data_IF_622568676104
#
_entry.id   IF_622568676104
#
_cell.length_a   1.000
_cell.length_b   1.000
_cell.length_c   1.000
_cell.angle_alpha   90.00
_cell.angle_beta   90.00
_cell.angle_gamma   90.00
#
_symmetry.space_group_name_H-M   'P 1'
#
loop_
_entity.id
_entity.type
_entity.pdbx_description
1 polymer ?
#
# COMPACT_ATOMS: atom_id res chain seq x y z
N UNK A 1 12.62 -12.33 4.12
CA UNK A 1 13.90 -11.57 3.14
C UNK A 1 13.18 -11.08 2.27
N UNK A 2 13.07 -9.70 1.47
CA UNK A 2 12.09 -8.91 0.37
C UNK A 2 12.15 -8.90 -0.56
N UNK A 3 13.81 -8.40 -1.08
CA UNK A 3 14.64 -8.41 -1.93
C UNK A 3 16.13 -8.85 -2.07
N UNK A 4 16.45 -9.91 -3.19
CA UNK A 4 17.59 -10.43 -3.08
C UNK A 4 18.42 -10.40 -4.68
N UNK A 5 19.27 -10.29 -4.77
CA UNK A 5 20.09 -10.56 -5.73
C UNK A 5 19.99 -11.87 -6.30
N UNK A 6 19.68 -12.12 -7.93
CA UNK A 6 19.93 -13.86 -7.51
C UNK A 6 20.28 -13.88 -9.19
N UNK A 7 20.97 -15.39 -9.89
CA UNK A 7 21.07 -15.77 -11.19
C UNK A 7 19.78 -16.02 -11.78
N UNK A 8 18.72 -16.36 -11.13
CA UNK A 8 17.06 -17.16 -11.60
C UNK A 8 17.08 -16.02 -12.98
N UNK A 9 16.57 -16.91 -14.18
CA UNK A 9 15.67 -16.62 -14.93
C UNK A 9 14.49 -16.70 -14.98
N UNK A 10 13.64 -17.44 -14.33
CA UNK A 10 12.57 -17.70 -14.16
C UNK A 10 12.09 -17.66 -12.72
N UNK A 11 10.81 -17.29 -12.51
CA UNK A 11 10.30 -17.58 -11.06
C UNK A 11 9.34 -18.47 -10.61
N UNK A 12 9.73 -19.20 -9.57
CA UNK A 12 8.72 -19.93 -9.13
C UNK A 12 7.08 -19.19 -8.97
N UNK A 13 6.56 -20.71 -8.75
CA UNK A 13 4.63 -20.21 -8.51
C UNK A 13 4.64 -18.65 -7.41
N UNK A 14 4.95 -18.28 -6.55
CA UNK A 14 5.15 -17.62 -5.61
C UNK A 14 6.28 -16.46 -5.56
N UNK A 15 6.84 -15.78 -6.30
CA UNK A 15 8.29 -15.62 -6.78
C UNK A 15 7.77 -14.73 -7.51
N UNK A 16 8.75 -13.53 -7.70
CA UNK A 16 9.09 -12.29 -8.81
C UNK A 16 10.12 -12.26 -8.93
N UNK A 17 10.69 -11.80 -10.51
CA UNK A 17 12.02 -11.81 -10.64
C UNK A 17 12.08 -9.91 -11.12
N UNK A 18 12.92 -9.06 -10.51
CA UNK A 18 12.75 -7.69 -11.25
C UNK A 18 14.33 -7.85 -11.89
N UNK A 19 14.16 -6.71 -12.78
CA UNK A 19 15.84 -6.77 -13.70
C UNK A 19 15.96 -5.36 -13.39
N UNK A 20 17.35 -4.84 -13.31
CA UNK A 20 17.63 -3.57 -13.49
C UNK A 20 17.71 -3.11 -15.02
N UNK A 21 17.75 -3.75 -16.11
CA UNK A 21 18.04 -3.94 -17.47
C UNK A 21 15.94 -3.81 -17.84
N UNK A 22 15.34 -3.14 -19.10
CA UNK A 22 14.53 -3.59 -19.92
C UNK A 22 14.87 -4.85 -20.55
N UNK A 23 13.27 -5.56 -20.85
CA UNK A 23 13.27 -6.67 -21.74
C UNK A 23 14.15 -7.96 -20.51
N UNK A 24 14.19 -8.06 -19.52
CA UNK A 24 14.62 -8.98 -18.41
C UNK A 24 16.52 -9.04 -18.41
N UNK A 25 17.16 -7.64 -18.73
CA UNK A 25 18.38 -7.96 -19.10
C UNK A 25 18.94 -7.74 -17.55
N UNK A 26 20.56 -7.66 -17.67
CA UNK A 26 20.74 -7.24 -16.22
C UNK A 26 20.56 -7.85 -15.15
N UNK A 27 21.24 -6.99 -13.95
CA UNK A 27 21.34 -7.74 -12.67
C UNK A 27 19.94 -8.15 -12.44
N UNK A 28 19.46 -9.29 -11.07
CA UNK A 28 18.56 -9.97 -11.17
C UNK A 28 17.71 -10.10 -9.67
N UNK A 29 16.46 -9.40 -9.07
CA UNK A 29 16.58 -9.46 -7.89
C UNK A 29 15.21 -10.38 -7.85
N UNK A 30 15.03 -11.34 -6.81
CA UNK A 30 13.63 -12.18 -5.71
C UNK A 30 13.02 -11.26 -5.25
N UNK A 31 11.95 -11.14 -5.73
CA UNK A 31 11.25 -11.29 -4.29
C UNK A 31 10.11 -11.99 -4.31
N UNK A 32 8.87 -12.32 -3.52
CA UNK A 32 8.17 -13.61 -3.09
C UNK A 32 6.66 -13.31 -2.58
N UNK A 33 5.86 -13.38 -2.96
CA UNK A 33 4.50 -13.33 -2.67
C UNK A 33 4.18 -12.74 -1.19
N UNK A 34 3.39 -11.90 -0.82
CA UNK A 34 3.37 -11.01 0.33
C UNK A 34 4.14 -10.37 0.75
N UNK A 35 5.40 -10.10 -0.03
CA UNK A 35 6.65 -8.98 0.35
C UNK A 35 5.82 -7.63 0.06
N UNK A 36 6.19 -6.56 0.79
CA UNK A 36 5.91 -5.15 0.54
C UNK A 36 7.35 -4.90 0.89
N UNK A 37 7.90 -3.59 -0.03
CA UNK A 37 9.06 -3.50 -0.04
C UNK A 37 9.39 -1.77 -0.41
N UNK A 38 9.88 -1.00 0.23
CA UNK A 38 10.23 0.29 -0.14
C UNK A 38 11.42 0.40 -0.45
N UNK A 39 11.93 0.44 -2.06
CA UNK A 39 13.23 0.29 -2.67
C UNK A 39 14.06 1.33 -1.74
N UNK A 40 13.57 3.01 -2.35
CA UNK A 40 14.44 4.11 -1.97
C UNK A 40 14.93 3.90 -0.55
N UNK A 41 14.34 3.09 0.39
CA UNK A 41 14.46 3.27 1.91
C UNK A 41 15.35 1.53 2.38
N UNK A 42 15.36 0.36 1.96
CA UNK A 42 15.67 -0.78 2.15
C UNK A 42 16.63 -0.82 1.36
N UNK A 43 16.55 -0.38 -0.11
CA UNK A 43 17.31 -0.77 -0.73
C UNK A 43 17.97 0.05 -2.18
N UNK A 44 18.38 1.49 -1.71
CA UNK A 44 18.68 2.91 -2.09
C UNK A 44 19.49 2.88 -3.28
N UNK A 45 20.40 1.59 -3.37
CA UNK A 45 20.92 1.77 -4.48
C UNK A 45 20.38 1.21 -5.93
N UNK A 46 18.86 0.35 -5.63
CA UNK A 46 17.86 -0.11 -6.44
C UNK A 46 16.82 1.27 -6.86
N UNK A 47 16.71 1.65 -6.07
CA UNK A 47 15.87 3.07 -6.56
C UNK A 47 15.57 3.58 -7.82
N UNK A 48 14.92 3.35 -9.01
CA UNK A 48 14.39 3.75 -9.45
C UNK A 48 14.99 2.79 -10.82
N UNK A 49 15.91 1.91 -10.10
CA UNK A 49 16.87 1.46 -11.49
C UNK A 49 16.05 -0.42 -11.99
N UNK A 50 15.06 -0.45 -10.92
CA UNK A 50 14.11 -2.11 -11.35
C UNK A 50 13.12 -1.26 -12.83
N UNK A 51 13.37 -2.13 -14.09
CA UNK A 51 12.94 -1.55 -15.22
C UNK A 51 12.36 -2.55 -15.92
N UNK A 52 12.08 -3.86 -15.61
CA UNK A 52 11.32 -4.85 -15.74
C UNK A 52 11.03 -6.45 -15.00
N UNK A 53 10.26 -7.04 -14.91
CA UNK A 53 9.63 -7.99 -14.07
C UNK A 53 9.15 -9.06 -14.62
N UNK A 54 9.86 -10.50 -14.47
CA UNK A 54 8.95 -11.61 -15.15
C UNK A 54 8.09 -12.36 -13.58
N UNK A 55 6.91 -12.76 -13.67
CA UNK A 55 5.81 -12.39 -12.86
C UNK A 55 5.37 -14.27 -12.70
N UNK A 56 5.94 -15.08 -11.37
CA UNK A 56 5.22 -16.04 -11.06
C UNK A 56 3.65 -16.31 -10.72
N UNK A 57 3.09 -17.63 -11.10
CA UNK A 57 1.66 -17.53 -11.87
C UNK A 57 0.56 -17.15 -10.95
N UNK A 58 1.15 -17.31 -9.34
CA UNK A 58 0.17 -16.99 -8.58
C UNK A 58 0.55 -15.33 -7.98
N UNK A 59 1.53 -14.44 -8.79
CA UNK A 59 1.65 -13.21 -8.08
C UNK A 59 0.88 -12.06 -8.97
N UNK A 60 0.93 -11.03 -8.53
CA UNK A 60 0.63 -9.52 -8.98
C UNK A 60 1.55 -8.74 -8.21
N UNK A 61 1.89 -7.42 -8.96
CA UNK A 61 2.73 -6.82 -8.58
C UNK A 61 2.03 -5.32 -8.31
N UNK A 62 1.85 -4.55 -7.19
CA UNK A 62 1.45 -3.40 -6.97
C UNK A 62 2.78 -2.69 -6.79
N UNK A 63 2.86 -1.77 -8.34
CA UNK A 63 3.88 -0.76 -7.91
C UNK A 63 4.28 0.80 -7.98
N UNK A 64 4.97 1.06 -7.38
CA UNK A 64 4.61 2.52 -7.28
C UNK A 64 5.75 3.51 -7.26
N UNK A 65 5.16 4.63 -8.45
CA UNK A 65 6.65 5.16 -8.52
C UNK A 65 7.39 6.25 -7.04
N UNK A 66 6.90 6.56 -6.49
CA UNK A 66 7.41 6.82 -4.87
C UNK A 66 7.16 6.12 -4.07
N UNK A 67 8.61 6.40 -2.79
CA UNK A 67 8.07 5.59 -1.74
C UNK A 67 7.23 5.58 -0.66
N UNK A 68 7.36 4.68 0.32
CA UNK A 68 6.33 4.74 1.11
C UNK A 68 4.89 4.50 0.37
N UNK A 69 4.52 3.62 -0.76
CA UNK A 69 3.63 2.95 -1.07
C UNK A 69 2.20 3.95 -1.72
N UNK A 70 3.03 5.53 -1.75
CA UNK A 70 2.18 6.54 -2.23
C UNK A 70 1.71 6.31 -3.85
N UNK A 71 0.50 6.23 -3.62
CA UNK A 71 -0.23 6.41 -4.98
C UNK A 71 -0.08 4.78 -6.33
N UNK A 72 -0.43 3.76 -6.26
CA UNK A 72 -0.17 3.12 -6.93
C UNK A 72 -0.15 3.59 -8.38
N UNK A 73 1.07 2.95 -9.19
CA UNK A 73 1.39 3.73 -10.61
C UNK A 73 0.76 2.95 -11.54
N UNK A 74 0.91 1.47 -11.12
CA UNK A 74 0.78 0.10 -12.11
C UNK A 74 0.51 -0.68 -11.05
N UNK A 75 -0.34 -1.67 -11.69
CA UNK A 75 -0.55 -2.87 -11.30
C UNK A 75 -0.19 -3.88 -12.46
N UNK A 76 0.64 -4.98 -12.22
CA UNK A 76 1.54 -6.20 -13.33
C UNK A 76 1.14 -7.12 -12.63
N UNK A 77 0.89 -7.84 -14.05
CA UNK A 77 0.06 -9.62 -13.40
C UNK A 77 0.38 -10.56 -14.44
N UNK A 78 1.30 -10.00 -15.71
CA UNK A 78 2.47 -10.86 -15.95
C UNK A 78 3.73 -10.23 -16.52
N UNK A 79 4.59 -10.91 -16.73
CA UNK A 79 6.11 -10.43 -17.57
C UNK A 79 5.67 -9.08 -18.11
N UNK A 80 6.66 -8.53 -17.86
CA UNK A 80 6.58 -7.06 -18.20
C UNK A 80 7.99 -6.56 -18.43
N UNK A 81 8.56 -6.40 -19.67
CA UNK A 81 9.74 -6.13 -20.24
C UNK A 81 10.21 -4.57 -20.40
N UNK A 82 9.27 -3.66 -20.31
CA UNK A 82 9.42 -2.09 -19.26
C UNK A 82 8.42 -1.51 -18.57
N UNK A 83 9.07 -1.56 -17.20
CA UNK A 83 8.04 -0.92 -15.85
C UNK A 83 8.35 0.65 -16.43
N UNK A 84 6.75 1.09 -17.01
CA UNK A 84 6.88 2.35 -17.42
C UNK A 84 6.02 3.40 -16.17
N UNK A 85 6.68 3.28 -15.11
CA UNK A 85 6.40 4.28 -13.93
C UNK A 85 7.25 5.46 -14.06
N UNK A 86 8.15 6.03 -14.53
CA UNK A 86 9.48 7.01 -13.84
C UNK A 86 10.31 6.77 -13.33
N UNK A 87 10.06 5.43 -12.50
CA UNK A 87 11.18 5.13 -11.55
C UNK A 87 10.68 4.75 -10.36
N UNK A 88 10.94 2.82 -10.54
CA UNK A 88 9.94 2.16 -9.05
C UNK A 88 10.90 2.24 -7.91
N UNK A 89 10.37 2.87 -6.86
CA UNK A 89 10.43 3.19 -5.14
C UNK A 89 10.12 2.25 -4.73
N UNK A 90 8.77 1.73 -4.87
CA UNK A 90 8.42 0.46 -3.58
C UNK A 90 7.45 -0.12 -4.35
N UNK A 91 7.24 -1.25 -4.28
CA UNK A 91 6.27 -2.29 -4.80
C UNK A 91 5.42 -2.94 -3.22
N UNK A 92 4.24 -3.82 -3.81
CA UNK A 92 3.53 -5.06 -2.73
C UNK A 92 3.49 -6.35 -3.67
N UNK A 93 3.75 -7.21 -3.34
CA UNK A 93 3.90 -8.45 -4.12
C UNK A 93 2.20 -9.31 -3.51
N UNK A 94 1.40 -9.21 -4.34
CA UNK A 94 0.09 -10.16 -3.71
C UNK A 94 -0.11 -11.33 -4.09
N UNK A 95 -1.26 -11.98 -3.96
CA UNK A 95 -1.76 -13.29 -4.72
C UNK A 95 -2.84 -12.41 -6.21
N UNK A 96 -2.63 -12.74 -6.80
CA UNK A 96 -3.21 -12.43 -8.34
C UNK A 96 -4.83 -12.46 -8.18
N UNK A 97 -4.96 -13.91 -7.60
CA UNK A 97 -6.38 -14.09 -6.99
C UNK A 97 -6.84 -13.68 -5.60
N UNK A 98 -8.00 -12.36 -5.63
CA UNK A 98 -8.17 -11.79 -5.23
C UNK A 98 -7.80 -11.24 -3.60
N UNK A 99 -6.50 -10.68 -4.18
CA UNK A 99 -5.81 -10.10 -2.96
C UNK A 99 -5.61 -8.67 -3.72
N UNK A 100 -6.29 -7.69 -2.83
CA UNK A 100 -6.08 -6.32 -2.36
C UNK A 100 -5.41 -5.22 -1.88
N UNK A 101 -4.67 -4.32 -2.77
CA UNK A 101 -4.28 -3.08 -1.97
C UNK A 101 -5.68 -2.14 -1.64
N UNK A 102 -5.40 -1.75 -0.49
CA UNK A 102 -6.48 -0.71 -0.01
C UNK A 102 -5.45 0.53 0.50
N UNK A 103 -6.12 1.77 -0.21
CA UNK A 103 -5.40 2.63 0.17
C UNK A 103 -5.99 4.03 0.87
N UNK A 104 -5.74 4.52 1.48
CA UNK A 104 -6.54 6.15 2.18
C UNK A 104 -6.12 7.74 2.00
N UNK A 105 -6.65 7.98 1.43
CA UNK A 105 -6.62 9.54 1.67
C UNK A 105 -7.05 9.93 3.14
N UNK A 106 -6.71 11.46 3.68
CA UNK A 106 -6.97 12.18 4.47
C UNK A 106 -6.96 13.44 4.56
N UNK A 107 -8.26 14.33 4.87
CA UNK A 107 -8.36 15.32 4.73
C UNK A 107 -8.70 16.39 6.06
N UNK A 108 -8.16 17.66 6.32
CA UNK A 108 -8.84 18.69 7.37
C UNK A 108 -9.59 19.44 6.99
N UNK A 109 -11.00 19.63 7.44
CA UNK A 109 -11.57 20.41 6.76
C UNK A 109 -11.82 21.37 8.13
N UNK A 110 -11.18 21.86 9.20
CA UNK A 110 -11.37 22.66 10.29
C UNK A 110 -10.59 23.50 10.17
N UNK A 111 -8.80 22.80 8.81
CA UNK A 111 -7.44 23.64 8.60
C UNK A 111 -6.55 24.04 10.08
N UNK A 112 -7.13 23.19 10.75
CA UNK A 112 -5.93 22.92 12.30
C UNK A 112 -4.55 22.08 11.64
N UNK A 113 -4.89 21.48 10.96
CA UNK A 113 -3.70 20.63 10.25
C UNK A 113 -3.06 19.31 10.88
N UNK A 114 -4.40 18.78 11.08
CA UNK A 114 -4.35 16.89 12.13
C UNK A 114 -3.46 16.49 10.50
N UNK A 115 -3.26 15.19 11.34
CA UNK A 115 -2.64 13.88 10.59
C UNK A 115 -3.83 12.99 11.28
N UNK A 116 -3.61 12.05 10.65
CA UNK A 116 -4.07 10.75 10.55
C UNK A 116 -3.32 9.38 10.33
N UNK A 117 -3.31 8.41 11.53
CA UNK A 117 -2.87 7.16 11.42
C UNK A 117 -3.39 6.23 11.51
N UNK A 118 -3.31 5.24 10.04
CA UNK A 118 -3.43 4.05 10.14
C UNK A 118 -2.91 2.98 10.51
N UNK A 119 -2.73 1.98 11.43
CA UNK A 119 -2.25 0.88 11.32
C UNK A 119 -2.99 0.02 11.58
N UNK A 120 -3.22 -1.18 10.26
CA UNK A 120 -3.36 -1.95 10.08
C UNK A 120 -2.66 -3.23 10.44
N UNK A 121 -3.52 -4.68 10.11
CA UNK A 121 -3.16 -6.18 10.98
C UNK A 121 -1.70 -6.14 9.86
N UNK A 122 -0.53 -6.47 9.57
CA UNK A 122 0.17 -7.75 8.64
C UNK A 122 0.87 -6.00 7.64
N UNK A 123 0.34 -5.27 8.12
CA UNK A 123 1.20 -4.16 7.18
C UNK A 123 1.86 -3.05 7.95
N UNK A 124 1.52 -2.95 8.81
CA UNK A 124 2.15 -1.57 9.74
C UNK A 124 1.37 -0.27 10.01
N UNK A 125 1.96 0.73 10.20
CA UNK A 125 1.48 1.72 10.56
C UNK A 125 1.97 3.22 9.69
N UNK A 126 0.71 3.83 8.53
CA UNK A 126 0.97 4.71 7.25
C UNK A 126 0.01 6.10 7.73
N UNK A 127 0.21 7.24 7.34
CA UNK A 127 0.58 8.20 8.23
C UNK A 127 -0.03 9.42 7.01
N UNK A 128 -0.84 10.31 7.36
CA UNK A 128 -1.10 11.45 6.54
C UNK A 128 -2.21 12.24 7.07
N UNK A 129 -2.21 13.93 6.17
CA UNK A 129 -0.86 14.10 6.04
C UNK A 129 0.23 14.31 6.60
N UNK A 130 1.76 13.51 6.19
CA UNK A 130 2.53 13.38 7.16
C UNK A 130 3.02 14.81 7.10
N UNK A 131 3.03 15.53 8.42
CA UNK A 131 3.76 16.99 7.98
C UNK A 131 4.79 17.06 7.94
N UNK A 132 5.86 15.89 8.09
CA UNK A 132 7.48 15.60 8.13
C UNK A 132 7.45 14.22 7.15
N UNK A 133 6.93 14.59 5.88
CA UNK A 133 6.91 13.54 4.90
C UNK A 133 8.65 13.18 5.05
N UNK A 134 8.81 11.77 4.80
CA UNK A 134 9.99 10.93 4.12
C UNK A 134 10.12 11.00 2.97
N UNK A 135 11.91 11.39 3.14
CA UNK A 135 12.45 11.79 1.61
C UNK A 135 11.46 10.60 0.64
N UNK A 136 11.19 11.69 -0.37
CA UNK A 136 10.96 10.73 -1.72
C UNK A 136 9.40 10.81 -1.47
N UNK A 137 8.79 11.08 -0.10
CA UNK A 137 6.95 10.56 0.15
C UNK A 137 6.65 11.69 -0.45
N UNK A 138 5.11 12.04 -0.98
CA UNK A 138 4.40 13.26 -1.36
C UNK A 138 3.16 12.93 0.24
N UNK A 139 3.57 14.07 0.87
CA UNK A 139 2.39 14.18 1.97
C UNK A 139 0.73 14.29 1.46
N UNK A 140 0.45 14.49 0.23
CA UNK A 140 -0.87 14.82 -0.56
C UNK A 140 -1.41 13.89 -1.32
N UNK A 141 -0.33 12.84 -1.51
CA UNK A 141 -1.23 11.22 -2.19
C UNK A 141 -2.06 9.99 -1.16
N UNK A 142 -2.49 9.43 -1.66
CA UNK A 142 -3.33 8.66 -1.50
C UNK A 142 -2.55 7.40 -1.36
N UNK A 143 -2.08 6.58 0.30
CA UNK A 143 -1.59 5.76 0.50
C UNK A 143 -1.65 4.07 0.57
N UNK A 144 -1.01 2.97 0.27
CA UNK A 144 -1.64 1.97 0.52
C UNK A 144 -0.90 2.28 1.88
N UNK A 145 -2.27 1.19 2.26
CA UNK A 145 -1.95 1.05 3.99
C UNK A 145 -2.64 -0.59 4.95
N UNK A 146 -2.85 -1.11 4.05
CA UNK A 146 -3.12 -2.46 4.04
C UNK A 146 -3.25 -3.25 2.59
N UNK A 147 -3.79 -4.78 2.97
CA UNK A 147 -3.82 -5.65 1.99
C UNK A 147 -5.33 -6.34 2.36
N UNK A 148 -5.92 -6.37 1.17
CA UNK A 148 -7.05 -7.20 1.81
C UNK A 148 -7.70 -8.37 0.73
N UNK A 149 -7.23 -9.64 1.63
CA UNK A 149 -8.34 -11.21 0.15
C UNK A 149 -9.81 -11.10 0.58
N UNK A 150 -9.98 -11.27 -1.06
CA UNK A 150 -11.38 -12.07 -1.12
C UNK A 150 -12.13 -12.46 0.12
N UNK A 151 -11.49 -13.38 0.42
CA UNK A 151 -11.58 -14.24 2.11
C UNK A 151 -11.82 -13.95 3.40
N UNK A 152 -10.85 -11.83 3.51
CA UNK A 152 -11.26 -11.45 4.53
C UNK A 152 -12.63 -10.76 4.74
N UNK A 153 -13.74 -11.60 5.01
CA UNK A 153 -15.37 -11.58 5.13
C UNK A 153 -15.73 -10.96 6.16
N UNK A 154 -16.75 -10.33 6.96
CA UNK A 154 -17.51 -9.58 7.79
C UNK A 154 -17.09 -10.09 9.27
N UNK A 155 -17.43 -11.33 8.91
CA UNK A 155 -16.94 -12.21 10.18
C UNK A 155 -15.29 -12.79 10.33
N UNK A 156 -14.34 -12.30 9.39
CA UNK A 156 -13.37 -12.12 9.65
C UNK A 156 -12.40 -11.11 8.85
N UNK A 157 -12.57 -9.77 9.82
CA UNK A 157 -12.68 -8.73 8.98
C UNK A 157 -10.98 -8.50 9.08
N UNK A 158 -10.28 -7.38 8.73
CA UNK A 158 -9.00 -7.07 8.72
C UNK A 158 -9.45 -5.73 9.75
N UNK A 159 -8.73 -5.98 10.72
CA UNK A 159 -8.69 -4.85 12.18
C UNK A 159 -7.72 -3.79 11.39
N UNK A 160 -8.10 -2.20 11.38
CA UNK A 160 -7.26 -1.49 11.43
C UNK A 160 -7.53 -0.57 12.56
N UNK A 161 -6.56 0.23 13.36
CA UNK A 161 -6.86 0.91 14.71
C UNK A 161 -6.60 2.65 13.61
N UNK A 162 -6.97 3.64 14.08
CA UNK A 162 -7.13 4.86 13.75
C UNK A 162 -6.99 5.64 14.57
N UNK A 163 -5.72 6.40 14.50
CA UNK A 163 -5.57 7.40 15.30
C UNK A 163 -5.22 8.78 14.52
N UNK A 164 -5.93 9.99 15.29
CA UNK A 164 -5.76 11.31 15.03
C UNK A 164 -5.57 12.54 15.71
N UNK A 165 -4.16 13.27 15.16
CA UNK A 165 -3.28 13.91 16.42
C UNK A 165 -3.47 15.57 15.29
N UNK A 166 -3.41 16.03 16.43
CA UNK A 166 -2.91 17.41 16.21
C UNK A 166 -1.27 18.44 15.62
N UNK A 167 -0.83 19.05 15.10
CA UNK A 167 0.63 19.74 15.35
C UNK A 167 1.47 19.55 16.51
N UNK A 168 0.91 19.80 17.59
CA UNK A 168 1.01 20.25 18.72
C UNK A 168 1.71 18.15 19.56
N UNK A 169 1.07 17.42 18.92
CA UNK A 169 1.34 15.63 19.33
C UNK A 169 0.07 15.65 20.22
N UNK A 170 -0.69 16.19 20.57
CA UNK A 170 -2.08 15.63 20.90
C UNK A 170 -2.55 14.99 20.18
N UNK A 171 -3.20 13.65 20.41
CA UNK A 171 -4.02 13.19 19.87
C UNK A 171 -5.79 13.20 20.20
N UNK A 172 -6.63 13.36 19.33
CA UNK A 172 -8.24 13.64 18.99
C UNK A 172 -8.36 11.84 18.79
N UNK A 173 -9.44 12.01 19.55
CA UNK A 173 -10.25 10.62 19.46
C UNK A 173 -11.42 10.45 18.42
N UNK A 174 -10.72 9.34 17.13
CA UNK A 174 -11.61 9.92 15.99
C UNK A 174 -12.97 8.49 16.20
N UNK A 175 -13.12 8.14 17.68
CA UNK A 175 -13.94 6.89 17.70
C UNK A 175 -13.51 5.71 18.06
N UNK A 176 -12.50 5.39 17.63
CA UNK A 176 -12.02 3.57 17.75
C UNK A 176 -11.81 2.94 16.82
N UNK A 177 -12.30 2.03 16.23
CA UNK A 177 -11.03 1.04 14.62
C UNK A 177 -12.07 1.18 13.84
N UNK A 178 -11.73 1.10 12.75
CA UNK A 178 -11.90 0.01 11.53
C UNK A 178 -12.10 -1.40 11.05
N UNK A 179 -13.40 -1.91 10.69
CA UNK A 179 -13.18 -3.40 10.42
C UNK A 179 -13.09 -3.27 8.57
N UNK A 180 -12.37 -3.89 8.35
CA UNK A 180 -12.30 -4.44 6.29
C UNK A 180 -12.02 -5.08 5.89
N UNK A 181 -13.64 -5.28 5.38
CA UNK A 181 -13.83 -6.60 4.60
C UNK A 181 -14.32 -6.56 3.04
N UNK A 182 -14.25 -7.77 3.01
CA UNK A 182 -14.44 -7.96 1.23
C UNK A 182 -16.31 -8.32 1.50
N UNK A 183 -16.95 -7.74 0.71
CA UNK A 183 -18.36 -8.00 0.16
C UNK A 183 -18.63 -7.93 -0.85
N UNK A 184 -20.03 -8.49 -2.26
CA UNK A 184 -20.50 -7.77 -3.07
C UNK A 184 -19.45 -7.55 -4.24
N UNK A 185 -18.29 -7.94 -4.42
CA UNK A 185 -17.10 -7.95 -5.20
C UNK A 185 -16.13 -6.65 -5.06
N UNK A 186 -16.20 -6.02 -4.00
CA UNK A 186 -15.37 -4.99 -3.53
C UNK A 186 -15.16 -4.99 -2.09
N UNK A 187 -14.31 -3.81 -1.51
CA UNK A 187 -13.99 -3.80 -0.45
C UNK A 187 -15.34 -3.03 0.37
N UNK A 188 -15.20 -3.43 1.90
CA UNK A 188 -16.09 -2.48 2.45
C UNK A 188 -15.58 -1.97 3.86
N UNK A 189 -16.06 -0.83 4.82
CA UNK A 189 -15.75 -0.45 5.81
C UNK A 189 -16.48 -0.63 6.80
N UNK A 190 -16.21 -0.86 8.54
CA UNK A 190 -17.66 -0.92 9.33
C UNK A 190 -16.91 -0.16 10.36
N UNK A 191 -17.44 1.16 11.08
CA UNK A 191 -16.80 1.47 12.42
C UNK A 191 -17.00 0.55 13.63
N UNK A 192 -16.12 0.58 14.69
CA UNK A 192 -15.67 -0.22 15.45
C UNK A 192 -15.67 0.56 16.74
N UNK A 193 -16.59 0.52 18.01
CA UNK A 193 -17.76 0.27 18.17
C UNK A 193 -19.13 0.56 17.03
N UNK A 194 -19.60 0.40 16.81
CA UNK A 194 -20.58 0.67 15.31
C UNK A 194 -21.32 1.88 15.51
N UNK A 195 -21.03 2.93 15.61
CA UNK A 195 -21.65 4.31 15.79
C UNK A 195 -20.38 4.97 14.71
N UNK A 196 -21.36 6.16 14.52
CA UNK A 196 -20.89 7.29 13.58
C UNK A 196 -19.85 8.57 14.52
N UNK A 197 -18.33 8.77 14.11
CA UNK A 197 -18.19 9.34 14.99
C UNK A 197 -18.27 11.22 14.40
N UNK A 198 -18.60 11.56 15.23
CA UNK A 198 -18.87 13.29 15.09
C UNK A 198 -18.10 14.27 14.21
N UNK A 199 -16.64 13.60 14.90
CA UNK A 199 -15.60 13.94 13.95
C UNK A 199 -15.10 14.02 12.78
N UNK A 200 -14.80 12.18 12.70
CA UNK A 200 -14.47 11.76 11.16
C UNK A 200 -15.62 10.89 10.60
N UNK A 201 -15.66 10.74 9.47
CA UNK A 201 -16.16 10.83 8.23
C UNK A 201 -15.37 10.07 7.42
N UNK A 202 -16.10 8.85 6.63
CA UNK A 202 -15.12 8.67 5.23
C UNK A 202 -15.82 8.21 4.12
N UNK A 203 -15.67 8.37 2.87
CA UNK A 203 -16.00 7.94 1.62
C UNK A 203 -15.51 6.93 0.87
N UNK A 204 -15.89 5.99 0.26
CA UNK A 204 -15.51 5.12 -0.66
C UNK A 204 -14.95 5.06 -2.01
N UNK A 205 -14.41 4.55 -2.68
CA UNK A 205 -14.19 4.90 -4.37
C UNK A 205 -13.37 3.91 -4.86
N UNK A 206 -13.86 3.02 -5.30
CA UNK A 206 -13.14 1.47 -5.52
C UNK A 206 -13.20 0.91 -4.22
N UNK A 207 -10.80 0.78 -4.35
CA UNK A 207 -10.11 0.44 -2.90
C UNK A 207 -9.69 1.52 -2.41
N UNK A 208 -10.49 2.56 -2.79
CA UNK A 208 -9.51 4.05 -1.76
C UNK A 208 -10.84 4.26 -0.63
N UNK A 209 -10.34 4.66 0.44
CA UNK A 209 -10.85 4.89 1.44
C UNK A 209 -10.53 6.35 1.58
N UNK A 210 -11.30 7.63 1.36
CA UNK A 210 -11.32 9.12 1.88
C UNK A 210 -11.87 9.28 3.22
N UNK A 211 -10.89 9.82 3.62
CA UNK A 211 -10.99 10.08 5.27
C UNK A 211 -10.91 11.75 5.32
N UNK A 212 -12.62 12.43 6.15
CA UNK A 212 -12.69 13.90 5.73
C UNK A 212 -12.48 14.02 7.74
N UNK A 213 -11.91 14.69 8.52
CA UNK A 213 -12.11 15.11 9.68
C UNK A 213 -12.67 16.84 9.56
N UNK A 214 -13.84 17.16 9.97
CA UNK A 214 -15.13 17.13 10.48
C UNK A 214 -14.80 18.69 11.55
#
# INVERSE_FOLDING_TARGET
>A
MSLTETTLTSPGHDEVIFYEGRNFDGKAYLSTLGAQVDIYRSYRPLNDKLNSVKIGSACKVVAFYRANYGNPSKELIADTGNIDIGGMSAFIVLNKAGHHALLFEFSDSTGQGRSMTLQSAGFGSVIQPNPEPEEGADPNIARAFATLKETDIDTKPLVTAIFVRKPNGEYEDPNGSLHFYWKDGKPHAKNIPEYESASLSYTQEENVFKFTWK
#
